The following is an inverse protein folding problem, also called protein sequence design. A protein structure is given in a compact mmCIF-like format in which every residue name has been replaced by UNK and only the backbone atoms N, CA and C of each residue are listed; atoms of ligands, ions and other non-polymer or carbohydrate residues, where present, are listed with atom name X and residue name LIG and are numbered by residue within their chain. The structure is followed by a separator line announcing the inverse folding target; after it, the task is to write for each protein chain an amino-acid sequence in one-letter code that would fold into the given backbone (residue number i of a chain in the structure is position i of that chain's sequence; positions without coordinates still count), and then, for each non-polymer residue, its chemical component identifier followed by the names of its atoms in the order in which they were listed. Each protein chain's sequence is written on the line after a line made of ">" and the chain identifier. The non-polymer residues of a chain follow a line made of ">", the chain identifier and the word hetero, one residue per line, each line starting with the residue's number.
data_IF_251200900296
#
_entry.id   IF_251200900296
#
_cell.length_a   1.000
_cell.length_b   1.000
_cell.length_c   1.000
_cell.angle_alpha   90.00
_cell.angle_beta   90.00
_cell.angle_gamma   90.00
#
_symmetry.space_group_name_H-M   'P 1'
#
loop_
_entity.id
_entity.type
_entity.pdbx_description
1 polymer ?
#
# COMPACT_ATOMS: atom_id res chain seq x y z
N UNK A 1 6.27 -1.07 -21.69
CA UNK A 1 5.96 -2.06 -20.65
C UNK A 1 4.70 -1.14 -19.81
N UNK A 2 4.68 -0.10 -19.39
CA UNK A 2 3.99 0.89 -18.46
C UNK A 2 2.69 1.12 -19.47
N UNK A 3 2.78 1.31 -20.62
CA UNK A 3 1.80 1.37 -21.47
C UNK A 3 0.44 0.20 -21.64
N UNK A 4 1.18 -0.80 -21.24
CA UNK A 4 0.40 -1.96 -21.16
C UNK A 4 -0.35 -2.32 -19.81
N UNK A 5 0.32 -1.75 -18.77
CA UNK A 5 -0.17 -1.46 -17.40
C UNK A 5 -1.08 -0.36 -16.73
N UNK A 6 -1.13 0.20 -17.56
CA UNK A 6 -2.09 2.01 -17.97
C UNK A 6 -3.15 1.67 -17.72
N UNK A 7 -4.11 0.84 -18.18
CA UNK A 7 -5.58 0.25 -18.11
C UNK A 7 -6.12 0.00 -16.41
N UNK A 8 -4.96 -1.17 -16.43
CA UNK A 8 -5.19 -1.52 -15.07
C UNK A 8 -4.58 -0.99 -14.12
N UNK A 9 -3.95 0.04 -13.93
CA UNK A 9 -2.78 1.15 -12.71
C UNK A 9 -4.35 1.66 -12.55
N UNK A 10 -5.41 2.63 -14.04
CA UNK A 10 -6.49 3.28 -13.68
C UNK A 10 -7.75 2.64 -13.41
N UNK A 11 -7.64 1.27 -13.36
CA UNK A 11 -8.77 0.53 -12.73
C UNK A 11 -8.53 0.47 -11.32
N UNK A 12 -7.33 0.58 -10.93
CA UNK A 12 -7.00 -0.50 -9.41
C UNK A 12 -7.40 1.56 -8.25
N UNK A 13 -7.12 2.64 -9.29
CA UNK A 13 -7.64 3.27 -8.29
C UNK A 13 -9.19 3.98 -8.52
N UNK A 14 -9.91 3.26 -9.28
CA UNK A 14 -11.17 3.45 -8.46
C UNK A 14 -12.02 3.43 -7.58
N UNK A 15 -12.55 4.80 -7.40
CA UNK A 15 -13.53 4.65 -6.23
C UNK A 15 -14.08 3.56 -5.91
N UNK A 16 -14.37 2.63 -6.24
CA UNK A 16 -15.58 1.04 -6.33
C UNK A 16 -14.23 0.46 -5.41
N UNK A 17 -12.91 0.51 -5.86
CA UNK A 17 -12.12 -0.48 -5.63
C UNK A 17 -11.34 0.15 -4.27
N UNK A 18 -10.86 1.53 -4.28
CA UNK A 18 -10.39 2.13 -3.02
C UNK A 18 -11.20 2.19 -2.07
N UNK A 19 -12.69 2.71 -1.81
CA UNK A 19 -13.44 2.51 -0.85
C UNK A 19 -14.77 1.25 -0.74
N UNK A 20 -14.29 0.36 -1.18
CA UNK A 20 -14.60 -0.87 -1.38
C UNK A 20 -15.55 -1.35 0.65
N UNK A 21 -16.58 -1.70 0.65
CA UNK A 21 -16.34 -1.82 2.62
C UNK A 21 -16.32 -2.90 2.45
N UNK A 22 -15.27 -4.30 1.77
CA UNK A 22 -15.51 -5.20 1.40
C UNK A 22 -13.45 -5.29 2.39
N UNK A 23 -13.65 -5.64 3.39
CA UNK A 23 -11.63 -5.66 4.07
C UNK A 23 -10.85 -6.83 2.97
N UNK A 24 -11.37 -7.82 2.63
CA UNK A 24 -10.59 -8.86 2.04
C UNK A 24 -10.16 -8.20 0.59
N UNK A 25 -11.27 -7.55 -0.07
CA UNK A 25 -11.07 -6.50 -1.06
C UNK A 25 -10.29 -5.58 -1.12
N UNK A 26 -10.10 -4.82 -0.44
CA UNK A 26 -9.14 -4.04 0.17
C UNK A 26 -7.79 -4.37 -0.01
N UNK A 27 -8.14 -5.59 1.00
CA UNK A 27 -6.39 -5.86 1.41
C UNK A 27 -6.04 -6.45 0.08
N UNK A 28 -6.69 -7.05 -0.75
CA UNK A 28 -6.27 -7.62 -2.24
C UNK A 28 -5.97 -6.47 -3.31
N UNK A 29 -6.90 -5.23 -3.25
CA UNK A 29 -5.99 -4.14 -3.89
C UNK A 29 -5.06 -3.37 -3.45
N UNK A 30 -4.74 -3.23 -2.29
CA UNK A 30 -3.37 -2.48 -1.67
C UNK A 30 -2.04 -3.61 -2.59
N UNK A 31 -2.51 -4.84 -1.57
CA UNK A 31 -1.35 -6.31 -2.45
C UNK A 31 -1.23 -5.92 -4.01
N UNK A 32 -2.09 -5.36 -4.87
CA UNK A 32 -1.71 -5.08 -6.39
C UNK A 32 -0.68 -3.50 -6.07
N UNK A 33 -1.45 -2.50 -5.65
CA UNK A 33 -1.03 -1.58 -5.74
C UNK A 33 0.56 -1.74 -5.26
N UNK A 34 0.95 -2.36 -4.07
CA UNK A 34 2.30 -2.64 -3.71
C UNK A 34 3.09 -3.38 -4.87
N UNK A 35 2.64 -4.26 -5.55
CA UNK A 35 3.24 -4.91 -6.79
C UNK A 35 2.97 -4.08 -8.23
N UNK A 36 2.08 -3.25 -8.18
CA UNK A 36 2.48 -2.57 -9.39
C UNK A 36 3.20 -1.44 -9.33
N UNK A 37 3.70 -0.67 -7.74
CA UNK A 37 4.94 0.27 -7.69
C UNK A 37 6.09 -0.49 -7.95
N UNK A 38 6.16 -1.76 -7.33
CA UNK A 38 7.56 -2.63 -7.55
C UNK A 38 7.66 -2.79 -9.39
N UNK A 39 6.96 -3.04 -9.84
CA UNK A 39 6.95 -2.70 -11.52
C UNK A 39 7.14 -1.72 -12.38
N UNK A 40 6.73 -0.68 -11.47
CA UNK A 40 7.03 0.71 -12.42
C UNK A 40 8.35 1.20 -11.86
N UNK A 41 8.77 0.82 -10.57
CA UNK A 41 9.50 1.06 -10.42
C UNK A 41 11.50 1.38 -10.94
N UNK A 42 11.98 2.83 -11.23
CA UNK A 42 11.59 3.69 -9.74
C UNK A 42 11.12 4.77 -10.24
N UNK A 43 10.19 4.71 -11.02
CA UNK A 43 9.43 5.70 -11.48
C UNK A 43 7.66 5.36 -10.57
N UNK A 44 7.90 6.65 -10.14
CA UNK A 44 6.17 6.51 -9.46
C UNK A 44 5.13 6.10 -9.80
N UNK A 45 4.25 5.47 -9.86
CA UNK A 45 3.23 5.14 -10.37
C UNK A 45 2.01 5.67 -10.57
N UNK A 46 2.02 6.99 -9.45
CA UNK A 46 0.79 8.04 -9.44
C UNK A 46 1.74 9.33 -8.95
N UNK A 47 0.56 10.26 -8.87
CA UNK A 47 1.16 11.56 -8.47
C UNK A 47 1.43 11.35 -6.63
N UNK A 48 1.70 12.57 -6.86
CA UNK A 48 1.78 12.56 -5.40
C UNK A 48 0.73 12.46 -3.76
N UNK A 49 -0.66 13.17 -4.82
CA UNK A 49 -1.94 13.02 -4.01
C UNK A 49 -2.02 11.76 -3.46
N UNK A 50 -2.05 10.93 -5.38
CA UNK A 50 -3.04 9.68 -5.12
C UNK A 50 -1.67 8.70 -4.37
N UNK A 51 -0.63 8.83 -4.27
CA UNK A 51 0.52 8.36 -3.85
C UNK A 51 -0.06 7.98 -1.91
N UNK A 52 -0.29 9.23 -1.59
CA UNK A 52 -0.42 9.42 -0.21
C UNK A 52 -1.95 8.89 0.41
N UNK A 53 -2.75 9.02 -0.40
CA UNK A 53 -4.17 7.96 0.08
C UNK A 53 -3.75 6.70 -0.33
N UNK A 54 -2.59 5.79 -1.16
CA UNK A 54 -2.07 4.53 -1.41
C UNK A 54 -1.72 3.74 -0.19
N UNK A 55 -0.75 5.02 0.17
CA UNK A 55 0.20 4.57 1.73
C UNK A 55 -0.88 4.82 2.74
N UNK A 56 -1.74 5.32 2.81
CA UNK A 56 -2.86 5.71 4.15
C UNK A 56 -3.16 3.91 4.25
N UNK A 57 -3.42 3.58 3.02
CA UNK A 57 -4.37 2.52 2.73
C UNK A 57 -3.77 0.97 3.31
N UNK A 58 -1.80 0.78 2.66
CA UNK A 58 -1.18 0.09 3.20
C UNK A 58 -1.03 0.01 4.60
N UNK A 59 -0.73 1.14 5.23
CA UNK A 59 -0.49 1.29 6.86
C UNK A 59 -1.98 0.58 7.59
N UNK A 60 -3.05 0.99 6.64
CA UNK A 60 -4.42 0.69 7.65
C UNK A 60 -4.64 -0.87 7.63
N UNK A 61 -4.20 -1.22 6.25
CA UNK A 61 -3.86 -2.64 5.73
C UNK A 61 -3.10 -3.67 6.86
N UNK A 62 -1.75 -2.48 7.48
CA UNK A 62 -0.95 -3.22 8.24
C UNK A 62 -1.58 -3.21 10.21
N UNK A 63 -2.59 -2.71 10.23
CA UNK A 63 -3.47 -2.12 11.17
C UNK A 63 -4.32 -3.75 11.22
N UNK A 64 -5.01 -3.85 10.66
CA UNK A 64 -5.60 -5.40 10.37
C UNK A 64 -4.80 -6.77 10.65
N UNK A 65 -3.74 -6.50 10.25
CA UNK A 65 -2.65 -7.68 10.32
C UNK A 65 -2.19 -8.28 11.52
N UNK A 66 -2.46 -7.41 13.14
CA UNK A 66 -3.02 -7.24 14.16
C UNK A 66 -4.03 -8.46 14.62
N UNK A 67 -4.58 -8.32 13.55
CA UNK A 67 -6.48 -9.26 14.60
C UNK A 67 -6.45 -10.60 13.32
N UNK A 68 -5.73 -11.07 12.26
CA UNK A 68 -6.26 -11.93 11.62
C UNK A 68 -5.35 -12.95 10.91
N UNK A 69 -5.42 -13.71 11.57
CA UNK A 69 -4.62 -15.19 10.54
C UNK A 69 -4.99 -16.04 9.25
N UNK A 70 -6.18 -15.47 8.88
CA UNK A 70 -6.54 -15.46 7.86
C UNK A 70 -5.54 -14.40 6.85
N UNK A 71 -5.43 -13.74 6.70
CA UNK A 71 -4.59 -12.85 5.70
C UNK A 71 -2.93 -12.87 5.83
N UNK A 72 -2.71 -13.50 7.06
CA UNK A 72 -1.35 -12.92 7.61
C UNK A 72 -0.31 -13.65 6.22
N UNK A 73 -0.27 -14.52 4.97
CA UNK A 73 1.07 -14.60 3.85
C UNK A 73 0.66 -13.50 3.07
N UNK A 74 -0.50 -12.62 3.01
CA UNK A 74 -0.76 -11.49 2.02
C UNK A 74 -0.19 -10.19 2.96
N UNK A 75 -0.41 -10.84 4.16
CA UNK A 75 0.20 -9.45 5.07
C UNK A 75 1.76 -9.16 4.93
N UNK A 76 2.41 -10.55 5.59
CA UNK A 76 3.37 -10.23 5.28
C UNK A 76 4.13 -10.19 3.41
N UNK A 77 3.76 -10.41 2.59
CA UNK A 77 3.89 -10.04 1.18
C UNK A 77 3.90 -8.92 1.22
N UNK A 78 2.89 -7.91 1.98
CA UNK A 78 2.77 -6.66 1.54
C UNK A 78 3.61 -5.91 2.61
N UNK A 79 4.50 -6.23 3.57
CA UNK A 79 5.39 -5.72 4.13
C UNK A 79 6.72 -6.11 3.45
N UNK A 80 6.83 -7.39 2.80
CA UNK A 80 8.33 -7.87 2.12
C UNK A 80 8.44 -6.45 0.91
N UNK A 81 7.13 -6.67 -0.05
CA UNK A 81 6.92 -5.44 -1.31
C UNK A 81 7.27 -4.28 -0.88
N UNK A 82 6.68 -3.62 0.25
CA UNK A 82 7.19 -2.18 1.12
C UNK A 82 8.68 -2.19 1.39
N UNK A 83 9.18 -3.19 1.83
CA UNK A 83 10.46 -3.30 1.96
C UNK A 83 11.41 -2.96 0.73
N UNK A 84 11.25 -3.66 -0.05
CA UNK A 84 11.95 -4.44 -0.92
C UNK A 84 11.99 -2.75 -2.08
N UNK A 85 10.94 -2.16 -2.30
CA UNK A 85 10.55 -0.73 -2.99
C UNK A 85 10.99 -0.22 -2.33
N UNK A 86 11.74 0.44 -1.45
CA UNK A 86 11.93 1.16 0.02
C UNK A 86 10.86 2.36 0.03
N UNK A 87 9.79 1.75 0.34
CA UNK A 87 8.46 2.77 -0.12
C UNK A 87 7.96 3.85 1.74
N UNK A 88 9.08 3.09 2.91
CA UNK A 88 9.26 3.95 3.42
C UNK A 88 10.43 5.08 3.38
N UNK A 89 11.09 5.43 2.18
CA UNK A 89 11.40 6.59 1.66
C UNK A 89 11.02 7.30 0.95
N UNK A 90 9.84 6.86 0.12
CA UNK A 90 9.06 7.72 -0.53
C UNK A 90 8.06 8.16 0.48
N UNK A 91 7.54 7.53 1.62
CA UNK A 91 6.94 8.20 2.42
C UNK A 91 7.49 9.70 3.05
N UNK A 92 9.05 9.83 3.28
CA UNK A 92 9.95 10.93 3.74
C UNK A 92 9.81 11.72 2.52
N UNK A 93 9.60 11.29 1.49
CA UNK A 93 9.86 12.04 0.02
C UNK A 93 8.27 13.18 -0.36
N UNK A 94 7.66 12.74 0.39
CA UNK A 94 6.10 12.70 0.20
C UNK A 94 5.90 13.82 1.44
N UNK A 95 6.30 13.83 2.06
CA UNK A 95 5.92 14.62 3.77
C UNK A 95 4.86 14.03 4.40
N UNK A 96 4.96 12.61 4.58
CA UNK A 96 3.90 12.10 4.91
C UNK A 96 4.45 11.54 6.33
N UNK A 97 4.88 12.65 7.28
CA UNK A 97 5.47 12.73 8.80
C UNK A 97 4.08 11.91 9.70
N UNK A 98 3.18 11.94 10.02
CA UNK A 98 1.76 11.46 10.24
C UNK A 98 1.98 10.06 10.43
N UNK A 99 1.94 9.57 9.09
CA UNK A 99 2.11 8.10 8.51
C UNK A 99 3.31 7.66 8.85
N UNK A 100 4.77 8.24 8.93
CA UNK A 100 5.50 7.57 9.44
C UNK A 100 5.28 7.31 11.33
N UNK A 101 4.85 7.67 11.64
CA UNK A 101 4.71 8.01 13.05
C UNK A 101 3.49 7.24 13.69
N UNK A 102 2.27 6.67 12.66
CA UNK A 102 1.65 5.96 12.97
C UNK A 102 1.97 4.03 12.66
N UNK A 103 2.95 4.46 11.25
CA UNK A 103 3.36 3.34 11.35
C UNK A 103 4.54 3.03 12.69
N UNK A 104 5.16 3.47 12.85
CA UNK A 104 6.13 3.13 13.92
C UNK A 104 5.03 2.91 15.28
N UNK A 105 3.94 3.84 15.66
CA UNK A 105 2.86 3.11 16.75
C UNK A 105 2.80 2.08 16.65
N UNK A 106 1.86 1.24 15.66
CA UNK A 106 1.70 0.59 15.21
C UNK A 106 2.53 -0.89 15.49
N UNK A 107 3.69 -0.93 14.81
CA UNK A 107 4.41 -1.68 15.17
C UNK A 107 4.82 -1.70 16.84
N UNK A 108 5.11 -0.78 17.44
CA UNK A 108 5.65 -0.88 18.48
C UNK A 108 4.45 -1.54 19.86
N UNK A 109 3.09 -1.50 19.45
CA UNK A 109 2.14 -2.05 20.32
C UNK A 109 2.00 -3.49 19.61
N UNK A 110 2.78 -4.46 18.60
CA UNK A 110 2.86 -5.84 18.61
C UNK A 110 3.74 -6.53 19.34
N UNK A 111 4.83 -5.38 19.93
CA UNK A 111 5.60 -5.80 20.58
C UNK A 111 5.69 -5.64 22.64
#
# INVERSE_FOLDING_TARGET
>A
MKDALRPVMRAMVGSELLKNADVDVKFSVVSCLCELSRITAPQQPYDDGLMKEIFQLIVRAFEDLSHSARHYYKAVHVLETVADVKACVMLLDLECDALVIEIFQLFLRII
#
